data_IF_555658161669
#
_entry.id   IF_555658161669
#
_cell.length_a   1.000
_cell.length_b   1.000
_cell.length_c   1.000
_cell.angle_alpha   90.00
_cell.angle_beta   90.00
_cell.angle_gamma   90.00
#
_symmetry.space_group_name_H-M   'P 1'
#
loop_
_entity.id
_entity.type
_entity.pdbx_description
1 polymer ?
#
# COMPACT_ATOMS: atom_id res chain seq x y z
N UNK A 1 -62.61 -34.05 -39.67
CA UNK A 1 -63.04 -32.54 -38.67
C UNK A 1 -62.17 -32.79 -37.25
N UNK A 2 -61.35 -32.71 -36.87
CA UNK A 2 -60.96 -33.39 -35.61
C UNK A 2 -59.39 -32.40 -35.00
N UNK A 3 -59.06 -31.28 -36.05
CA UNK A 3 -57.94 -31.06 -35.32
C UNK A 3 -57.75 -29.37 -35.34
N UNK A 4 -58.79 -28.45 -34.62
CA UNK A 4 -58.40 -27.32 -34.31
C UNK A 4 -59.03 -26.88 -32.67
N UNK A 5 -59.13 -27.69 -32.00
CA UNK A 5 -59.26 -27.84 -30.70
C UNK A 5 -57.65 -27.40 -29.97
N UNK A 6 -56.61 -27.82 -30.16
CA UNK A 6 -55.20 -27.83 -29.43
C UNK A 6 -54.60 -26.23 -30.05
N UNK A 7 -54.86 -25.56 -30.50
CA UNK A 7 -53.92 -24.31 -30.91
C UNK A 7 -54.53 -23.16 -30.00
N UNK A 8 -55.51 -23.32 -29.15
CA UNK A 8 -56.05 -22.29 -28.27
C UNK A 8 -55.32 -21.84 -26.86
N UNK A 9 -55.01 -23.42 -26.75
CA UNK A 9 -54.69 -23.59 -25.24
C UNK A 9 -52.91 -23.08 -25.15
N UNK A 10 -52.07 -23.14 -26.54
CA UNK A 10 -50.62 -22.85 -25.98
C UNK A 10 -50.49 -21.03 -26.38
N UNK A 11 -51.36 -19.76 -26.57
CA UNK A 11 -51.70 -19.00 -26.59
C UNK A 11 -51.59 -18.07 -25.18
N UNK A 12 -52.49 -18.47 -24.85
CA UNK A 12 -53.20 -18.13 -23.64
C UNK A 12 -51.82 -17.96 -22.32
N UNK A 13 -50.75 -19.18 -21.88
CA UNK A 13 -49.51 -19.67 -21.30
C UNK A 13 -48.35 -18.81 -21.70
N UNK A 14 -48.38 -18.23 -22.55
CA UNK A 14 -47.43 -17.30 -23.72
C UNK A 14 -47.18 -15.99 -22.80
N UNK A 15 -48.97 -15.72 -22.50
CA UNK A 15 -49.49 -14.03 -22.92
C UNK A 15 -49.12 -13.86 -21.06
N UNK A 16 -49.22 -14.93 -20.16
CA UNK A 16 -49.51 -14.56 -18.45
C UNK A 16 -48.07 -15.05 -18.19
N UNK A 17 -47.12 -15.61 -18.96
CA UNK A 17 -45.99 -15.85 -18.64
C UNK A 17 -44.86 -14.31 -18.73
N UNK A 18 -45.79 -13.04 -19.84
CA UNK A 18 -44.98 -11.81 -19.87
C UNK A 18 -45.60 -10.67 -18.73
N UNK A 19 -46.28 -11.26 -18.35
CA UNK A 19 -47.03 -10.23 -17.04
C UNK A 19 -46.70 -10.39 -15.61
N UNK A 20 -46.83 -11.53 -15.56
CA UNK A 20 -45.72 -12.63 -14.63
C UNK A 20 -44.50 -12.44 -14.06
N UNK A 21 -43.78 -12.21 -14.96
CA UNK A 21 -42.39 -11.99 -15.21
C UNK A 21 -41.52 -10.83 -14.81
N UNK A 22 -42.72 -10.06 -14.82
CA UNK A 22 -42.45 -8.13 -14.49
C UNK A 22 -42.23 -7.97 -13.07
N UNK A 23 -42.49 -8.54 -12.54
CA UNK A 23 -42.96 -8.14 -10.70
C UNK A 23 -42.45 -9.62 -9.80
N UNK A 24 -41.55 -10.06 -9.95
CA UNK A 24 -40.16 -11.25 -9.40
C UNK A 24 -39.91 -10.19 -8.01
N UNK A 25 -40.71 -10.43 -7.14
CA UNK A 25 -40.19 -9.64 -5.84
C UNK A 25 -38.41 -10.68 -5.28
N UNK A 26 -38.63 -11.86 -5.91
CA UNK A 26 -37.92 -12.82 -5.38
C UNK A 26 -36.31 -12.80 -6.36
N UNK A 27 -36.21 -12.14 -7.29
CA UNK A 27 -35.29 -11.96 -8.45
C UNK A 27 -34.28 -11.56 -7.63
N UNK A 28 -33.52 -12.38 -6.74
CA UNK A 28 -32.20 -12.20 -7.06
C UNK A 28 -31.18 -11.87 -7.92
N UNK A 29 -30.79 -10.54 -8.45
CA UNK A 29 -30.26 -10.17 -8.71
C UNK A 29 -28.90 -10.76 -8.38
N UNK A 30 -28.21 -12.42 -9.48
CA UNK A 30 -27.08 -12.36 -9.27
C UNK A 30 -26.40 -11.27 -9.80
N UNK A 31 -26.03 -9.86 -8.98
CA UNK A 31 -24.67 -9.33 -10.05
C UNK A 31 -24.14 -10.08 -10.06
N UNK A 32 -23.29 -10.07 -11.70
CA UNK A 32 -22.24 -10.68 -12.29
C UNK A 32 -20.86 -10.64 -10.70
N UNK A 33 -20.17 -10.68 -10.17
CA UNK A 33 -19.18 -9.82 -9.61
C UNK A 33 -18.52 -9.17 -10.47
N UNK A 34 -18.91 -7.81 -10.76
CA UNK A 34 -18.11 -7.10 -11.81
C UNK A 34 -16.69 -7.30 -10.95
N UNK A 35 -15.72 -7.83 -11.54
CA UNK A 35 -14.77 -8.31 -11.33
C UNK A 35 -13.53 -7.01 -11.58
N UNK A 36 -13.98 -5.81 -10.80
CA UNK A 36 -13.24 -4.76 -10.91
C UNK A 36 -11.91 -5.02 -11.23
N UNK A 37 -11.49 -5.22 -12.24
CA UNK A 37 -9.78 -5.66 -12.35
C UNK A 37 -9.03 -4.38 -12.00
N UNK A 38 -8.19 -4.65 -10.87
CA UNK A 38 -7.67 -3.87 -10.02
C UNK A 38 -6.64 -2.94 -10.97
N UNK A 39 -6.57 -2.12 -10.69
CA UNK A 39 -5.73 -1.03 -11.50
C UNK A 39 -4.28 -1.09 -11.14
N UNK A 40 -3.19 -0.70 -11.42
CA UNK A 40 -1.52 -0.63 -11.15
C UNK A 40 -1.76 0.36 -9.59
N UNK A 41 -2.89 1.29 -10.11
CA UNK A 41 -2.80 2.37 -8.89
C UNK A 41 -3.67 1.86 -7.84
N UNK A 42 -4.83 1.17 -7.76
CA UNK A 42 -5.23 0.83 -6.57
C UNK A 42 -4.31 -0.27 -6.02
N UNK A 43 -3.87 -1.03 -6.36
CA UNK A 43 -2.42 -1.99 -6.10
C UNK A 43 -1.52 -1.23 -5.08
N UNK A 44 -0.70 0.02 -5.76
CA UNK A 44 -0.04 0.85 -5.29
C UNK A 44 -0.74 1.31 -3.75
N UNK A 45 -2.16 1.83 -4.45
CA UNK A 45 -3.02 1.96 -2.59
C UNK A 45 -2.87 1.08 -1.43
N UNK A 46 -3.63 0.09 -2.24
CA UNK A 46 -3.61 -1.32 -1.24
C UNK A 46 -1.81 -1.66 -0.51
N UNK A 47 -1.21 -1.44 -1.13
CA UNK A 47 0.20 -1.63 -0.87
C UNK A 47 0.87 -0.52 0.05
N UNK A 48 0.49 0.76 -0.03
CA UNK A 48 0.74 1.52 0.56
C UNK A 48 -0.07 1.39 2.03
N UNK A 49 -0.95 1.11 1.92
CA UNK A 49 -1.78 1.01 3.39
C UNK A 49 -1.09 -0.17 4.19
N UNK A 50 -0.59 -1.30 3.52
CA UNK A 50 -0.06 -2.13 4.40
C UNK A 50 1.20 -2.03 4.97
N UNK A 51 1.94 -1.02 4.36
CA UNK A 51 2.88 -0.50 4.38
C UNK A 51 3.21 0.12 5.86
N UNK A 52 1.95 1.31 5.85
CA UNK A 52 1.73 1.72 7.30
C UNK A 52 0.43 1.39 8.10
N UNK A 53 0.03 0.25 7.87
CA UNK A 53 -0.35 -0.50 8.82
C UNK A 53 1.12 -1.40 9.66
N UNK A 54 1.90 -1.52 8.91
CA UNK A 54 3.15 -2.88 9.18
C UNK A 54 3.91 -1.60 10.28
N UNK A 55 4.24 -0.09 10.16
CA UNK A 55 4.51 0.53 10.32
C UNK A 55 4.11 1.33 11.89
N UNK A 56 2.67 1.10 12.00
CA UNK A 56 1.85 1.37 12.73
C UNK A 56 2.18 0.44 13.96
N UNK A 57 1.77 -1.06 13.93
CA UNK A 57 2.41 -2.02 14.18
C UNK A 57 3.50 -2.41 15.25
N UNK A 58 4.85 -1.78 14.19
CA UNK A 58 6.45 -1.76 14.97
C UNK A 58 6.53 -0.61 15.67
N UNK A 59 5.59 0.48 15.35
CA UNK A 59 5.56 1.68 16.22
C UNK A 59 5.03 1.63 17.59
N UNK A 60 4.05 0.50 17.57
CA UNK A 60 3.68 0.33 18.41
C UNK A 60 4.66 -0.60 19.76
N UNK A 61 5.30 -1.52 19.01
CA UNK A 61 6.51 -2.79 19.70
C UNK A 61 7.57 -1.55 19.85
N UNK A 62 7.40 -0.13 19.13
CA UNK A 62 8.75 0.72 19.74
C UNK A 62 9.87 -0.14 18.72
N UNK A 63 9.78 -0.33 17.94
CA UNK A 63 10.93 -0.91 16.44
C UNK A 63 10.65 0.21 15.80
N UNK A 64 9.56 1.55 15.72
CA UNK A 64 9.82 2.04 14.14
C UNK A 64 9.62 3.67 14.64
N UNK A 65 10.54 4.05 14.26
CA UNK A 65 10.66 5.71 14.14
C UNK A 65 11.19 6.61 13.09
N UNK A 66 10.44 7.04 12.70
CA UNK A 66 10.92 8.37 11.18
C UNK A 66 11.19 9.30 11.46
N UNK A 67 11.81 10.11 10.40
CA UNK A 67 12.41 11.48 10.99
C UNK A 67 11.41 12.38 9.31
N UNK A 68 10.86 11.52 8.38
CA UNK A 68 10.24 11.75 7.26
C UNK A 68 8.78 12.53 7.43
N UNK A 69 8.12 13.22 6.83
CA UNK A 69 6.94 13.70 6.80
C UNK A 69 5.63 12.58 6.63
N UNK A 70 6.23 11.41 6.11
CA UNK A 70 5.63 10.23 5.77
C UNK A 70 6.03 9.03 6.42
N UNK A 71 5.67 7.24 5.97
CA UNK A 71 6.31 6.37 6.53
C UNK A 71 7.40 6.12 5.39
N UNK A 72 8.43 6.29 5.93
CA UNK A 72 9.64 5.52 5.79
C UNK A 72 9.45 3.61 5.17
N UNK A 73 9.28 3.82 3.63
CA UNK A 73 8.98 2.29 3.52
C UNK A 73 10.04 1.40 3.97
N UNK A 74 11.49 1.86 3.54
CA UNK A 74 12.49 1.53 3.78
C UNK A 74 12.95 0.84 4.66
N UNK A 75 12.35 1.74 6.03
CA UNK A 75 12.70 1.28 7.54
C UNK A 75 11.45 -0.23 7.92
N UNK A 76 10.51 -0.11 7.60
CA UNK A 76 9.43 -0.69 7.62
C UNK A 76 9.67 -1.95 7.38
N UNK A 77 9.84 -2.39 5.94
CA UNK A 77 10.07 -3.26 5.09
C UNK A 77 11.67 -3.94 5.69
N UNK A 78 12.80 -2.96 6.63
CA UNK A 78 13.71 -3.76 7.14
C UNK A 78 13.50 -4.33 8.85
N UNK A 79 12.01 -4.59 9.29
CA UNK A 79 11.45 -5.12 9.79
C UNK A 79 11.84 -3.46 11.48
N UNK A 80 11.94 -2.62 10.89
CA UNK A 80 11.94 -1.58 11.87
C UNK A 80 13.17 -0.45 11.69
N UNK A 81 13.53 0.42 12.70
CA UNK A 81 14.61 1.39 12.62
C UNK A 81 14.11 2.36 13.26
N UNK A 82 15.17 3.21 14.05
CA UNK A 82 15.08 4.64 14.27
C UNK A 82 15.55 5.77 13.83
N UNK A 83 14.78 6.28 12.63
CA UNK A 83 15.83 7.17 11.83
C UNK A 83 15.95 9.03 12.50
N UNK A 84 15.58 8.72 13.89
CA UNK A 84 15.79 9.99 14.80
C UNK A 84 17.50 9.75 15.30
N UNK A 85 17.38 8.39 15.71
CA UNK A 85 19.00 8.38 16.04
C UNK A 85 20.13 7.89 15.14
N UNK A 86 19.90 7.24 14.63
CA UNK A 86 20.45 6.80 13.14
C UNK A 86 20.94 8.62 12.38
N UNK A 87 19.62 9.60 12.10
CA UNK A 87 19.52 11.16 11.93
C UNK A 87 21.39 11.83 12.96
N UNK A 88 20.95 11.88 14.21
CA UNK A 88 21.81 11.67 15.21
C UNK A 88 23.24 11.63 15.59
N UNK A 89 23.29 10.05 15.02
CA UNK A 89 24.06 9.51 14.42
C UNK A 89 24.90 9.85 12.94
N UNK A 90 24.53 10.47 12.63
CA UNK A 90 24.95 11.21 11.14
C UNK A 90 24.72 10.00 10.08
N UNK A 91 24.12 9.29 10.12
CA UNK A 91 23.93 8.14 9.67
C UNK A 91 22.90 7.09 9.02
N UNK A 92 22.33 7.73 8.37
CA UNK A 92 20.74 7.11 7.99
C UNK A 92 20.34 6.48 6.18
N UNK A 93 18.84 5.64 6.80
CA UNK A 93 18.88 5.15 5.41
C UNK A 93 18.88 5.64 4.51
N UNK A 94 18.45 5.40 3.18
CA UNK A 94 18.43 5.68 1.56
C UNK A 94 17.13 6.47 1.64
N UNK A 95 16.19 6.03 2.16
CA UNK A 95 14.82 6.54 1.60
C UNK A 95 14.92 7.89 2.89
N UNK A 96 15.48 7.89 3.76
CA UNK A 96 15.36 9.30 5.10
C UNK A 96 16.65 10.04 3.99
N UNK A 97 18.06 9.68 3.72
CA UNK A 97 18.72 10.65 2.97
C UNK A 97 17.92 11.43 1.82
N UNK A 98 17.61 10.84 0.93
CA UNK A 98 16.43 11.12 0.07
C UNK A 98 15.55 12.08 0.54
N UNK A 99 14.98 12.14 1.17
CA UNK A 99 14.10 13.10 2.25
C UNK A 99 14.38 14.30 2.63
N UNK A 100 15.73 14.09 3.66
CA UNK A 100 16.71 14.90 3.89
C UNK A 100 16.95 15.88 2.97
N UNK A 101 17.55 15.16 1.92
CA UNK A 101 18.14 16.26 0.67
C UNK A 101 17.04 16.82 0.11
N UNK A 102 15.82 16.39 -0.06
CA UNK A 102 14.38 17.02 -0.47
C UNK A 102 13.30 17.92 -0.12
N UNK A 103 13.62 17.86 1.11
CA UNK A 103 13.30 18.76 2.56
C UNK A 103 12.01 18.32 2.92
N UNK A 104 11.71 16.92 2.40
CA UNK A 104 10.31 16.07 2.83
C UNK A 104 10.32 15.40 4.14
N UNK A 105 10.81 16.32 5.29
CA UNK A 105 11.02 15.86 6.26
C UNK A 105 10.16 16.77 7.44
N UNK A 106 10.15 15.92 8.65
CA UNK A 106 9.86 16.88 9.63
C UNK A 106 10.29 18.27 10.06
N UNK A 107 9.15 18.77 10.03
CA UNK A 107 9.63 20.45 10.61
C UNK A 107 10.94 21.10 11.39
N UNK A 108 10.76 20.07 12.65
CA UNK A 108 11.92 20.26 13.39
C UNK A 108 13.33 19.73 13.22
N UNK A 109 13.38 18.68 12.14
CA UNK A 109 14.54 18.09 11.39
C UNK A 109 14.88 18.93 10.45
N UNK A 110 13.98 19.84 9.53
CA UNK A 110 14.16 20.94 8.92
C UNK A 110 15.01 22.02 8.79
N UNK A 111 14.76 22.77 10.50
CA UNK A 111 15.01 23.58 10.61
C UNK A 111 16.05 23.92 11.21
N UNK A 112 16.47 22.64 11.67
CA UNK A 112 18.29 22.43 11.64
C UNK A 112 19.24 21.69 10.94
N UNK A 113 18.69 21.53 9.53
CA UNK A 113 19.01 20.96 8.24
C UNK A 113 20.12 22.24 7.73
N UNK A 114 21.29 22.07 7.59
CA UNK A 114 22.15 23.02 6.95
C UNK A 114 23.09 22.37 5.84
N UNK A 115 24.20 23.08 5.36
CA UNK A 115 24.95 22.77 4.41
C UNK A 115 26.33 23.52 4.57
N UNK A 116 27.27 22.40 4.45
CA UNK A 116 28.57 22.94 4.60
C UNK A 116 29.46 23.53 3.79
N UNK A 117 30.28 23.86 3.39
CA UNK A 117 31.63 25.08 3.23
C UNK A 117 31.63 23.93 1.20
N UNK A 118 31.36 22.77 1.38
CA UNK A 118 31.62 21.80 0.44
C UNK A 118 30.46 21.27 -0.06
N UNK A 119 28.90 22.03 0.18
CA UNK A 119 27.62 21.86 -0.14
C UNK A 119 26.84 20.43 0.50
N UNK A 120 27.54 19.90 1.74
CA UNK A 120 27.04 18.35 1.72
C UNK A 120 26.16 18.63 3.06
N UNK A 121 25.14 17.89 3.20
CA UNK A 121 24.20 17.79 3.69
C UNK A 121 24.45 17.51 5.38
N UNK A 122 24.07 18.28 6.44
CA UNK A 122 24.67 18.34 7.42
C UNK A 122 23.39 18.43 8.98
N UNK A 123 23.51 18.34 9.84
CA UNK A 123 22.83 18.46 10.78
C UNK A 123 23.61 18.53 12.25
N UNK A 124 22.93 19.12 13.12
CA UNK A 124 23.86 19.27 14.32
C UNK A 124 25.00 19.36 13.66
N UNK A 125 25.52 20.03 12.98
CA UNK A 125 27.04 20.10 12.72
C UNK A 125 27.64 18.90 11.99
N UNK A 126 26.96 17.60 11.69
CA UNK A 126 27.47 16.48 11.69
C UNK A 126 26.89 16.68 10.02
N UNK A 127 28.23 15.89 9.26
CA UNK A 127 27.89 15.52 8.22
C UNK A 127 26.84 14.39 7.87
N UNK A 128 26.03 14.32 6.93
CA UNK A 128 24.76 13.11 7.09
C UNK A 128 25.04 12.23 5.99
N UNK A 129 25.39 11.12 6.02
CA UNK A 129 25.55 9.94 5.22
C UNK A 129 24.84 8.94 5.24
N UNK A 130 24.45 8.30 4.42
CA UNK A 130 23.77 6.80 3.96
C UNK A 130 24.40 5.85 4.66
N UNK A 131 23.70 4.80 5.22
CA UNK A 131 24.24 3.44 5.66
C UNK A 131 25.47 3.24 4.82
N UNK A 132 26.22 2.75 5.41
CA UNK A 132 27.34 1.57 5.16
C UNK A 132 26.73 0.58 3.92
N UNK A 133 27.60 0.23 2.87
CA UNK A 133 27.61 -0.62 1.91
C UNK A 133 27.27 -1.95 2.58
N UNK A 134 27.84 -2.82 3.92
CA UNK A 134 27.71 -4.04 4.99
C UNK A 134 26.09 -3.88 5.42
N UNK A 135 25.74 -3.03 6.29
CA UNK A 135 24.73 -2.71 6.92
C UNK A 135 23.42 -2.51 5.52
N UNK A 136 23.74 -2.23 4.64
CA UNK A 136 22.67 -2.41 3.27
C UNK A 136 22.54 -3.50 2.89
N UNK A 137 23.46 -4.70 2.68
CA UNK A 137 23.95 -6.02 1.97
C UNK A 137 23.03 -6.55 3.43
N UNK A 138 23.05 -6.17 4.82
CA UNK A 138 22.61 -7.39 5.47
C UNK A 138 21.24 -7.21 5.55
N UNK A 139 20.91 -5.99 5.43
CA UNK A 139 18.91 -5.49 5.65
C UNK A 139 18.72 -6.27 4.51
N UNK A 140 18.97 -6.08 2.82
CA UNK A 140 18.46 -6.55 1.75
C UNK A 140 18.79 -8.34 2.20
N UNK A 141 19.58 -8.80 2.53
CA UNK A 141 19.53 -10.22 3.29
C UNK A 141 18.99 -10.89 4.24
N UNK A 142 18.24 -9.90 5.16
CA UNK A 142 17.12 -10.00 6.26
C UNK A 142 15.70 -9.93 5.13
N UNK A 143 15.57 -8.80 4.85
CA UNK A 143 14.54 -8.51 4.09
C UNK A 143 14.07 -9.89 3.39
N UNK A 144 14.75 -10.50 2.39
CA UNK A 144 14.65 -11.76 1.39
C UNK A 144 14.30 -13.32 1.86
N UNK A 145 14.37 -12.98 3.01
CA UNK A 145 14.09 -14.15 4.67
C UNK A 145 12.19 -14.04 4.91
N UNK A 146 11.93 -12.90 4.89
CA UNK A 146 10.20 -13.14 4.98
C UNK A 146 9.95 -13.60 3.88
N UNK A 147 9.11 -14.36 3.98
CA UNK A 147 8.44 -15.30 2.78
C UNK A 147 7.39 -14.63 1.78
N UNK A 148 8.08 -14.48 0.84
CA UNK A 148 6.97 -13.98 -0.31
C UNK A 148 5.93 -15.86 -0.11
N UNK A 149 4.72 -15.78 0.47
CA UNK A 149 4.09 -17.06 -0.12
C UNK A 149 4.18 -16.91 -1.20
N UNK A 150 4.82 -18.03 -2.04
CA UNK A 150 4.22 -18.63 -3.47
C UNK A 150 2.67 -18.50 -3.65
N UNK A 151 1.94 -18.04 -4.13
CA UNK A 151 0.72 -18.54 -4.42
C UNK A 151 0.64 -20.14 -5.01
N UNK A 152 -0.33 -20.70 -4.60
CA UNK A 152 -0.44 -22.05 -4.96
C UNK A 152 -1.31 -21.92 -6.84
#
# INVERSE_FOLDING_TARGET
>A
MRNIRWCLLGGVMFGLGWLAGGANPLGQSVSGQDTKVETAADKVVHASRAIKDAADALAAESKYETVTEGVNSFLVLAGGGNGTADLDAGVVDPETFAALYAGAVKKEVKDQLQKDADGRLTYNGNVIRMYSKSRLEKIFAERSKSPVQKPE
#
